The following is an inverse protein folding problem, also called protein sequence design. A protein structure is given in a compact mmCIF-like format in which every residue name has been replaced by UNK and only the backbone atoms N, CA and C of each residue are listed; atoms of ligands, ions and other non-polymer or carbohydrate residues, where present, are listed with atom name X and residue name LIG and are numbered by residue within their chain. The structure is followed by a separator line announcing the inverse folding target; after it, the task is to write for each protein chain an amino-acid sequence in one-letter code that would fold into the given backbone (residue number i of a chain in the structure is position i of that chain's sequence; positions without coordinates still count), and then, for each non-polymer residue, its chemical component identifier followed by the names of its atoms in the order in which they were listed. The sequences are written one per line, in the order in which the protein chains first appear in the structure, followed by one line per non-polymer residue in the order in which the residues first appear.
data_IF_663029018051
#
_entry.id   IF_663029018051
#
_cell.length_a   1.000
_cell.length_b   1.000
_cell.length_c   1.000
_cell.angle_alpha   90.00
_cell.angle_beta   90.00
_cell.angle_gamma   90.00
#
_symmetry.space_group_name_H-M   'P 1'
#
loop_
_entity.id
_entity.type
_entity.pdbx_description
1 polymer ?
#
# COMPACT_ATOMS: atom_id res chain seq x y z
N UNK A 1 19.48 -5.31 -8.66
CA UNK A 1 19.83 -5.47 -7.50
C UNK A 1 18.87 -4.52 -6.61
N UNK A 2 17.46 -4.83 -6.08
CA UNK A 2 17.13 -3.99 -5.51
C UNK A 2 17.38 -3.16 -4.16
N UNK A 3 17.62 -1.94 -4.39
CA UNK A 3 18.37 -1.34 -2.80
C UNK A 3 17.58 -0.94 -2.21
N UNK A 4 17.71 -1.83 -0.97
CA UNK A 4 17.02 -1.31 0.42
C UNK A 4 17.70 0.16 0.38
N UNK A 5 16.66 1.25 1.01
CA UNK A 5 16.95 2.63 1.48
C UNK A 5 17.43 2.49 2.76
N UNK A 6 18.94 3.19 2.97
CA UNK A 6 19.09 2.61 4.27
C UNK A 6 18.10 3.29 5.59
N UNK A 7 17.33 3.83 5.38
CA UNK A 7 16.11 5.08 6.81
C UNK A 7 15.90 3.43 6.87
N UNK A 8 15.46 2.60 5.96
CA UNK A 8 14.67 1.37 6.50
C UNK A 8 15.12 0.41 7.30
N UNK A 9 16.28 -0.28 6.95
CA UNK A 9 17.46 -0.67 7.96
C UNK A 9 17.62 0.50 9.14
N UNK A 10 18.12 1.78 9.09
CA UNK A 10 18.66 2.15 10.46
C UNK A 10 17.98 2.42 10.99
N UNK A 11 16.06 2.48 10.80
CA UNK A 11 15.40 2.69 11.89
C UNK A 11 14.33 1.19 12.17
N UNK A 12 15.71 0.02 11.92
CA UNK A 12 15.41 -1.18 12.46
C UNK A 12 16.09 -1.48 13.92
N UNK A 13 16.79 -0.67 14.48
CA UNK A 13 17.32 -0.72 15.61
C UNK A 13 17.04 0.07 16.63
N UNK A 14 16.52 -0.58 17.75
CA UNK A 14 15.95 0.08 19.35
C UNK A 14 16.39 1.09 19.56
N UNK A 15 18.21 1.04 19.59
CA UNK A 15 18.55 2.46 19.71
C UNK A 15 18.34 3.75 18.97
N UNK A 16 17.75 3.72 17.54
CA UNK A 16 17.75 4.29 16.60
C UNK A 16 15.72 4.55 16.72
N UNK A 17 15.15 3.56 16.73
CA UNK A 17 14.07 3.48 16.54
C UNK A 17 13.40 4.48 17.88
N UNK A 18 13.27 4.25 19.38
CA UNK A 18 13.17 4.75 20.41
C UNK A 18 12.74 6.26 20.58
N UNK A 19 14.13 6.95 20.12
CA UNK A 19 14.42 8.69 20.22
C UNK A 19 13.78 9.35 19.20
N UNK A 20 13.82 8.38 18.29
CA UNK A 20 12.95 8.34 16.19
C UNK A 20 11.08 8.84 16.96
N UNK A 21 10.66 7.61 17.66
CA UNK A 21 9.70 7.73 17.83
C UNK A 21 8.21 8.27 18.62
N UNK A 22 10.18 8.87 19.88
CA UNK A 22 9.83 9.97 21.12
C UNK A 22 9.76 11.17 20.42
N UNK A 23 10.75 11.81 19.54
CA UNK A 23 10.58 12.96 19.06
C UNK A 23 9.15 13.28 17.99
N UNK A 24 8.54 12.39 17.08
CA UNK A 24 7.83 12.30 16.48
C UNK A 24 6.24 12.81 17.30
N UNK A 25 6.34 11.69 18.42
CA UNK A 25 5.69 12.04 19.52
C UNK A 25 5.52 13.82 19.91
N UNK A 26 6.29 14.10 20.91
CA UNK A 26 7.14 15.49 21.33
C UNK A 26 6.46 16.39 19.98
N UNK A 27 6.88 16.22 19.04
CA UNK A 27 6.44 17.11 17.86
C UNK A 27 4.88 17.47 17.70
N UNK A 28 3.73 16.29 18.11
CA UNK A 28 2.40 16.09 18.18
C UNK A 28 2.12 16.83 19.76
N UNK A 29 2.58 17.02 20.65
CA UNK A 29 2.75 17.39 21.68
C UNK A 29 1.53 15.83 22.56
N UNK A 30 2.10 15.03 22.14
CA UNK A 30 1.10 13.71 23.22
C UNK A 30 1.96 13.73 24.37
N UNK A 31 0.88 13.67 25.16
CA UNK A 31 1.23 13.65 26.99
C UNK A 31 2.05 12.28 27.49
N UNK A 32 2.19 11.46 26.62
CA UNK A 32 2.53 10.24 26.97
C UNK A 32 3.76 9.51 25.89
N UNK A 33 3.90 10.77 25.36
CA UNK A 33 5.60 10.68 24.50
C UNK A 33 6.33 9.43 24.87
N UNK A 34 6.96 9.21 25.62
CA UNK A 34 8.32 8.72 25.97
C UNK A 34 7.43 7.08 26.36
N UNK A 35 6.16 7.28 26.95
CA UNK A 35 5.76 5.56 27.17
C UNK A 35 5.34 5.27 25.88
N UNK A 36 4.62 5.59 25.20
CA UNK A 36 4.44 5.10 23.54
C UNK A 36 5.26 4.86 22.82
N UNK A 37 6.49 5.92 22.77
CA UNK A 37 7.63 5.62 21.97
C UNK A 37 8.51 4.14 23.07
N UNK A 38 8.33 4.01 23.83
CA UNK A 38 8.55 2.51 23.84
C UNK A 38 7.94 1.36 23.93
N UNK A 39 6.89 1.46 24.37
CA UNK A 39 5.77 0.44 23.53
C UNK A 39 5.79 0.04 22.33
N UNK A 40 5.86 1.10 21.11
CA UNK A 40 5.62 0.71 19.78
C UNK A 40 6.86 0.75 19.38
N UNK A 41 8.07 1.27 19.57
CA UNK A 41 9.51 1.00 19.24
C UNK A 41 9.71 -0.62 18.48
N UNK A 42 8.95 -1.64 19.81
CA UNK A 42 9.50 -3.44 19.11
C UNK A 42 8.55 -3.47 17.74
N UNK A 43 7.08 -3.11 18.03
CA UNK A 43 6.04 -2.82 16.45
C UNK A 43 6.33 -2.61 15.62
N UNK A 44 7.20 -1.16 15.58
CA UNK A 44 7.31 -0.15 14.59
C UNK A 44 8.99 -1.19 13.64
N UNK A 45 9.50 -1.81 14.42
CA UNK A 45 10.84 -2.54 13.96
C UNK A 45 10.24 -3.85 13.14
N UNK A 46 9.89 -4.55 13.76
CA UNK A 46 8.96 -5.75 13.29
C UNK A 46 7.80 -5.33 12.27
N UNK A 47 7.39 -4.28 11.90
CA UNK A 47 6.56 -4.07 10.94
C UNK A 47 7.75 -3.88 9.64
N UNK A 48 8.35 -2.69 9.84
CA UNK A 48 9.55 -2.52 8.81
C UNK A 48 10.53 -4.11 8.59
N UNK A 49 10.89 -5.09 9.38
CA UNK A 49 11.49 -6.16 8.87
C UNK A 49 10.86 -6.95 8.16
N UNK A 50 9.24 -7.41 8.34
CA UNK A 50 8.65 -8.22 8.18
C UNK A 50 7.93 -7.26 6.37
N UNK A 51 7.83 -6.21 6.90
CA UNK A 51 7.83 -5.29 5.02
C UNK A 51 8.47 -5.38 4.34
N UNK A 52 9.64 -5.81 4.71
CA UNK A 52 11.17 -5.67 3.80
C UNK A 52 11.31 -7.32 3.43
N UNK A 53 11.02 -8.44 4.53
CA UNK A 53 10.70 -9.60 3.95
C UNK A 53 9.87 -9.99 3.03
N UNK A 54 8.87 -9.97 3.15
CA UNK A 54 7.66 -9.79 2.00
C UNK A 54 7.59 -9.12 0.58
N UNK A 55 8.60 -8.06 1.17
CA UNK A 55 8.50 -7.44 -0.60
C UNK A 55 9.86 -8.07 -0.90
N UNK A 56 10.99 -8.59 -0.72
CA UNK A 56 12.12 -9.31 -1.07
C UNK A 56 11.76 -10.54 -1.43
N UNK A 57 10.76 -11.39 -0.51
CA UNK A 57 10.26 -12.50 -0.87
C UNK A 57 9.45 -12.33 -2.41
N UNK A 58 8.62 -11.23 -2.45
CA UNK A 58 7.33 -10.98 -3.77
C UNK A 58 8.45 -10.92 -5.02
N UNK A 59 9.35 -10.41 -4.87
CA UNK A 59 10.16 -9.65 -6.04
C UNK A 59 10.64 -11.17 -6.66
N UNK A 60 11.17 -12.58 -6.09
CA UNK A 60 11.81 -13.34 -6.67
C UNK A 60 10.45 -15.05 -6.44
N UNK A 61 9.46 -14.44 -6.09
CA UNK A 61 8.13 -15.33 -6.59
C UNK A 61 7.54 -15.30 -7.53
N UNK A 62 6.97 -16.24 -8.24
CA UNK A 62 5.54 -16.59 -9.21
C UNK A 62 4.68 -15.30 -8.96
N UNK A 63 4.04 -14.64 -10.54
CA UNK A 63 2.70 -13.72 -10.24
C UNK A 63 1.75 -14.60 -9.59
N UNK A 64 1.49 -15.78 -9.66
CA UNK A 64 0.40 -16.20 -8.69
C UNK A 64 0.36 -15.98 -7.28
N UNK A 65 1.59 -15.61 -6.58
CA UNK A 65 1.69 -15.27 -5.32
C UNK A 65 2.04 -13.77 -5.11
N UNK A 66 2.99 -13.65 -6.15
CA UNK A 66 3.80 -12.28 -5.82
C UNK A 66 2.54 -10.79 -5.56
N UNK A 67 1.36 -10.39 -5.99
CA UNK A 67 0.47 -9.58 -5.61
C UNK A 67 0.61 -9.64 -3.83
N UNK A 68 -0.03 -11.07 -3.66
CA UNK A 68 -0.05 -10.83 -2.34
C UNK A 68 0.97 -10.49 -1.01
N UNK A 69 2.22 -11.08 -1.47
CA UNK A 69 2.93 -10.85 -0.77
C UNK A 69 3.19 -9.11 -0.93
N UNK A 70 3.33 -8.79 -1.78
CA UNK A 70 3.54 -7.38 -2.07
C UNK A 70 2.51 -6.52 -1.52
N UNK A 71 0.56 -7.24 -1.28
CA UNK A 71 0.25 -6.12 -0.55
C UNK A 71 0.14 -6.39 1.40
N UNK A 72 0.67 -7.74 1.21
CA UNK A 72 0.88 -7.76 2.86
C UNK A 72 2.34 -7.27 3.28
N UNK A 73 3.36 -6.88 2.51
CA UNK A 73 4.11 -6.23 2.93
C UNK A 73 3.94 -4.70 2.97
N UNK A 74 3.06 -4.42 1.97
CA UNK A 74 2.95 -3.03 2.23
C UNK A 74 1.84 -2.32 3.37
N UNK A 75 1.00 -3.59 3.84
CA UNK A 75 0.03 -3.24 5.29
C UNK A 75 0.92 -3.09 6.20
N UNK A 76 2.08 -3.74 6.64
CA UNK A 76 3.72 -3.78 7.32
C UNK A 76 4.47 -2.23 7.27
N UNK A 77 4.40 -2.07 5.85
CA UNK A 77 5.29 -0.53 6.29
C UNK A 77 3.55 0.19 6.76
N UNK A 78 2.67 0.09 5.75
CA UNK A 78 1.82 1.65 6.27
C UNK A 78 1.64 1.28 7.78
N UNK A 79 1.56 0.33 8.52
CA UNK A 79 0.99 0.44 9.93
C UNK A 79 2.49 0.61 10.71
N UNK A 80 3.47 0.53 10.23
CA UNK A 80 4.70 1.31 10.67
C UNK A 80 4.94 2.54 10.78
N UNK A 81 4.31 3.15 9.49
CA UNK A 81 4.29 4.10 9.08
C UNK A 81 3.17 5.24 10.40
N UNK A 82 1.80 4.35 10.40
CA UNK A 82 1.17 4.86 11.05
C UNK A 82 1.82 5.58 12.66
N UNK A 83 2.49 4.59 13.49
CA UNK A 83 3.01 4.70 14.21
C UNK A 83 3.73 5.85 14.53
N UNK A 84 4.39 6.91 13.65
CA UNK A 84 5.26 8.34 13.17
C UNK A 84 3.92 8.95 13.45
N UNK A 85 3.08 9.15 13.70
CA UNK A 85 1.83 10.14 13.66
C UNK A 85 0.48 9.86 14.69
N UNK A 86 0.52 8.68 14.76
CA UNK A 86 -0.69 8.27 15.34
C UNK A 86 -0.03 7.29 16.83
N UNK A 87 0.24 7.64 17.74
CA UNK A 87 0.71 6.42 19.15
C UNK A 87 -0.04 6.05 19.75
N UNK A 88 -1.62 5.63 19.36
CA UNK A 88 -2.47 5.11 20.15
C UNK A 88 -2.86 4.17 19.22
N UNK A 89 -2.05 3.98 17.50
CA UNK A 89 -2.27 2.98 16.80
C UNK A 89 -2.17 1.58 17.16
N UNK A 90 -2.85 0.33 16.83
CA UNK A 90 -4.37 0.42 16.82
C UNK A 90 -5.22 0.60 18.03
N UNK A 91 -6.14 1.80 17.81
CA UNK A 91 -6.83 1.95 19.56
C UNK A 91 -8.30 1.29 19.48
N UNK A 92 -8.29 0.41 18.23
CA UNK A 92 -9.39 -0.67 18.06
C UNK A 92 -9.53 -1.72 17.11
N UNK A 93 -10.24 -2.91 17.46
CA UNK A 93 -10.51 -3.92 16.07
C UNK A 93 -11.25 -3.26 14.81
N UNK A 94 -11.70 -2.30 14.82
CA UNK A 94 -12.20 -1.88 13.41
C UNK A 94 -10.81 -1.52 12.58
N UNK A 95 -10.43 -0.88 12.82
CA UNK A 95 -8.86 -0.70 12.24
C UNK A 95 -7.65 -1.44 11.65
N UNK A 96 -8.14 -2.80 11.95
CA UNK A 96 -7.35 -4.28 11.90
C UNK A 96 -8.03 -4.55 10.91
N UNK A 97 -8.97 -4.51 10.19
CA UNK A 97 -9.62 -4.82 8.85
C UNK A 97 -8.77 -4.04 7.51
N UNK A 98 -8.85 -4.56 6.35
CA UNK A 98 -8.50 -4.06 5.11
C UNK A 98 -8.99 -2.83 4.83
N UNK A 99 -10.05 -2.69 4.99
CA UNK A 99 -10.69 -1.13 5.15
C UNK A 99 -11.18 -0.93 3.25
N UNK A 100 -11.17 -1.97 2.47
CA UNK A 100 -11.50 -2.41 1.26
C UNK A 100 -12.39 -3.33 1.00
N UNK A 101 -13.57 -3.31 0.19
CA UNK A 101 -13.96 -4.79 -0.33
C UNK A 101 -14.31 -5.16 -1.92
N UNK A 102 -13.93 -6.06 -2.84
CA UNK A 102 -14.26 -6.19 -4.33
C UNK A 102 -15.95 -7.19 -4.23
N UNK A 103 -15.97 -7.54 -5.30
CA UNK A 103 -17.08 -8.02 -5.57
C UNK A 103 -17.34 -9.51 -5.29
N UNK A 104 -17.86 -10.27 -4.21
CA UNK A 104 -17.58 -11.45 -3.44
C UNK A 104 -17.69 -12.52 -4.71
N UNK A 105 -18.53 -12.34 -5.70
CA UNK A 105 -18.79 -12.93 -6.86
C UNK A 105 -18.34 -12.57 -8.09
N UNK A 106 -17.59 -12.62 -9.20
CA UNK A 106 -17.07 -12.10 -10.35
C UNK A 106 -18.16 -12.58 -11.14
N UNK A 107 -18.58 -11.54 -12.27
CA UNK A 107 -19.06 -11.52 -13.05
C UNK A 107 -18.83 -12.87 -14.28
N UNK A 108 -19.68 -13.43 -15.11
CA UNK A 108 -19.44 -14.06 -16.18
C UNK A 108 -18.46 -13.80 -17.13
N UNK A 109 -17.21 -13.80 -17.85
CA UNK A 109 -16.32 -12.75 -18.54
C UNK A 109 -15.96 -11.82 -17.76
N UNK A 110 -15.24 -11.83 -16.83
CA UNK A 110 -14.61 -10.92 -15.36
C UNK A 110 -13.19 -10.27 -16.10
N UNK A 111 -13.05 -8.80 -16.35
CA UNK A 111 -11.71 -8.12 -16.39
C UNK A 111 -11.40 -7.52 -15.42
N UNK A 112 -9.83 -7.88 -15.28
CA UNK A 112 -9.57 -6.93 -14.22
C UNK A 112 -9.35 -5.06 -14.20
N UNK A 113 -9.24 -4.69 -15.56
CA UNK A 113 -9.81 -3.62 -15.85
C UNK A 113 -10.64 -2.90 -15.69
N UNK A 114 -11.86 -3.85 -15.61
CA UNK A 114 -12.82 -3.22 -15.53
C UNK A 114 -13.64 -3.57 -14.24
N UNK A 115 -12.93 -3.84 -13.52
CA UNK A 115 -13.11 -4.17 -12.04
C UNK A 115 -13.05 -2.65 -10.97
N UNK A 116 -14.01 -3.23 -9.49
CA UNK A 116 -14.26 -1.64 -8.65
C UNK A 116 -13.82 -2.41 -7.82
N UNK A 117 -13.31 -1.16 -6.98
CA UNK A 117 -13.02 -1.15 -5.25
C UNK A 117 -14.22 -0.67 -4.40
N UNK A 118 -14.60 -1.17 -3.46
CA UNK A 118 -15.36 -0.46 -2.29
C UNK A 118 -14.92 -0.13 -0.99
N UNK A 119 -14.84 1.29 -0.74
CA UNK A 119 -14.13 1.95 -0.05
C UNK A 119 -15.14 1.48 1.26
N UNK A 120 -14.18 1.01 2.44
CA UNK A 120 -15.24 0.75 3.96
C UNK A 120 -15.43 2.46 4.81
N UNK A 121 -16.39 2.30 5.64
CA UNK A 121 -16.45 3.19 6.42
C UNK A 121 -14.57 2.80 7.43
N UNK A 122 -14.35 1.78 7.78
CA UNK A 122 -13.42 1.60 8.85
C UNK A 122 -12.49 0.76 8.42
N UNK A 123 -11.22 0.16 8.71
CA UNK A 123 -9.78 -0.60 8.58
C UNK A 123 -8.48 0.58 7.93
N UNK A 124 -7.57 -0.30 7.39
CA UNK A 124 -6.15 0.41 7.79
C UNK A 124 -6.37 1.14 6.30
N UNK A 125 -6.75 0.65 5.49
CA UNK A 125 -6.84 2.01 4.38
C UNK A 125 -7.52 2.93 4.46
N UNK A 126 -9.00 3.39 5.66
CA UNK A 126 -9.38 4.77 5.38
C UNK A 126 -8.52 5.54 6.85
N UNK A 127 -8.41 4.47 7.34
CA UNK A 127 -7.56 5.29 8.56
C UNK A 127 -5.91 5.83 8.63
N UNK A 128 -5.32 4.78 7.47
CA UNK A 128 -3.76 5.26 6.56
C UNK A 128 -4.28 6.91 5.81
N UNK A 129 -5.23 6.42 4.71
CA UNK A 129 -5.51 7.61 4.46
C UNK A 129 -5.64 9.38 4.91
N UNK A 130 -6.63 8.83 6.16
CA UNK A 130 -6.78 10.18 6.73
C UNK A 130 -5.38 10.81 7.73
N UNK A 131 -4.65 9.70 8.33
CA UNK A 131 -3.36 10.15 9.36
C UNK A 131 -2.06 10.12 8.06
N UNK A 132 -2.03 9.85 7.21
CA UNK A 132 -0.82 9.69 6.65
C UNK A 132 -0.86 11.18 5.37
N UNK A 133 -2.21 10.97 5.09
CA UNK A 133 -2.21 11.87 4.14
C UNK A 133 -3.31 12.99 3.78
N UNK A 134 -4.39 13.13 5.08
CA UNK A 134 -4.96 14.08 5.14
C UNK A 134 -6.51 13.60 4.38
N UNK A 135 -6.31 12.93 3.82
CA UNK A 135 -7.20 12.40 2.78
C UNK A 135 -8.24 12.10 2.90
N UNK A 136 -9.52 12.18 2.31
CA UNK A 136 -10.86 11.50 2.22
C UNK A 136 -11.49 11.40 1.15
N UNK A 137 -11.76 9.90 0.21
CA UNK A 137 -11.98 10.29 -0.47
C UNK A 137 -13.76 10.46 -0.31
N UNK A 138 -14.58 11.04 -1.29
CA UNK A 138 -15.95 11.66 -1.66
C UNK A 138 -16.70 9.99 -1.89
N UNK A 139 -16.15 9.41 -2.91
CA UNK A 139 -16.42 8.34 -3.17
C UNK A 139 -16.43 6.71 -2.40
N UNK A 140 -17.31 5.73 -2.77
CA UNK A 140 -17.82 4.47 -2.19
C UNK A 140 -17.41 3.63 -2.89
N UNK A 141 -17.19 4.20 -4.47
CA UNK A 141 -16.49 3.20 -5.10
C UNK A 141 -15.36 3.56 -6.23
N UNK A 142 -14.59 2.83 -6.63
CA UNK A 142 -13.33 3.27 -7.87
C UNK A 142 -13.65 2.44 -8.15
N UNK A 143 -13.04 2.60 -9.81
CA UNK A 143 -13.03 1.77 -10.95
C UNK A 143 -11.12 1.63 -10.58
N UNK A 144 -10.65 0.40 -11.40
CA UNK A 144 -9.21 0.18 -11.78
C UNK A 144 -8.57 1.26 -12.48
N UNK A 145 -9.47 1.63 -13.70
CA UNK A 145 -9.12 2.60 -14.51
C UNK A 145 -8.91 4.24 -14.13
N UNK A 146 -9.29 4.36 -12.87
CA UNK A 146 -9.16 5.65 -12.19
C UNK A 146 -8.05 5.67 -11.24
N UNK A 147 -7.72 4.18 -10.48
CA UNK A 147 -6.97 4.18 -9.82
C UNK A 147 -5.53 3.89 -10.54
N UNK A 148 -5.44 3.45 -11.56
CA UNK A 148 -4.24 3.04 -12.27
C UNK A 148 -3.41 3.77 -13.46
N UNK A 149 -4.66 4.60 -13.90
CA UNK A 149 -4.12 5.72 -14.85
C UNK A 149 -3.16 6.98 -14.63
N UNK A 150 -3.84 7.47 -13.15
CA UNK A 150 -3.23 8.35 -12.55
C UNK A 150 -1.23 8.07 -12.27
N UNK A 151 -1.16 6.98 -11.89
CA UNK A 151 0.16 6.51 -11.36
C UNK A 151 1.06 7.05 -12.41
N UNK A 152 2.53 7.18 -12.24
CA UNK A 152 3.22 7.98 -12.87
C UNK A 152 3.69 6.56 -13.88
N UNK A 153 4.12 5.39 -13.01
CA UNK A 153 4.43 3.98 -13.29
C UNK A 153 3.89 3.27 -14.56
N UNK A 154 2.16 3.62 -14.67
CA UNK A 154 1.06 3.42 -15.69
C UNK A 154 0.98 4.29 -16.99
N UNK A 155 1.60 5.69 -16.80
CA UNK A 155 1.53 6.43 -18.01
C UNK A 155 1.89 5.91 -19.59
N UNK A 156 2.76 5.03 -19.97
CA UNK A 156 3.18 4.78 -20.75
C UNK A 156 2.23 3.70 -21.52
N UNK A 157 2.06 2.35 -20.35
CA UNK A 157 0.98 2.02 -21.09
C UNK A 157 -0.26 2.66 -21.22
N UNK A 158 -0.91 3.51 -20.76
CA UNK A 158 -2.07 4.02 -20.78
C UNK A 158 -1.90 5.06 -22.43
N UNK A 159 -0.85 5.38 -22.29
CA UNK A 159 -0.33 6.48 -23.92
C UNK A 159 -0.35 5.83 -25.09
N UNK A 160 -0.21 4.17 -24.61
CA UNK A 160 0.17 3.16 -25.63
C UNK A 160 -1.15 2.25 -26.08
N UNK A 161 -2.42 2.82 -24.90
CA UNK A 161 -4.07 2.13 -24.94
C UNK A 161 -4.58 3.69 -25.55
N UNK A 162 -3.72 4.60 -25.64
CA UNK A 162 -4.78 5.90 -25.86
C UNK A 162 -6.05 5.36 -25.86
N UNK A 163 -6.43 5.47 -24.25
CA UNK A 163 -7.70 5.79 -23.84
C UNK A 163 -8.87 6.58 -24.32
N UNK A 164 -10.33 6.76 -23.95
CA UNK A 164 -10.25 8.21 -24.11
C UNK A 164 -9.96 9.22 -23.18
N UNK A 165 -10.38 10.67 -22.73
CA UNK A 165 -9.54 11.74 -22.23
C UNK A 165 -10.11 10.92 -20.72
N UNK A 166 -9.28 11.14 -19.56
CA UNK A 166 -9.37 11.24 -17.63
C UNK A 166 -10.24 12.52 -17.67
N UNK A 167 -11.06 11.86 -16.37
CA UNK A 167 -11.85 12.70 -15.87
C UNK A 167 -11.14 12.82 -14.36
N UNK A 168 -10.45 13.23 -13.90
CA UNK A 168 -9.81 12.95 -12.63
C UNK A 168 -10.98 14.09 -11.71
N UNK A 169 -11.72 13.29 -11.07
CA UNK A 169 -12.71 13.49 -10.20
C UNK A 169 -11.72 13.93 -8.62
N UNK A 170 -11.08 13.32 -8.59
CA UNK A 170 -10.54 13.46 -7.32
C UNK A 170 -9.08 12.78 -7.41
N UNK A 171 -7.97 13.78 -6.82
CA UNK A 171 -6.57 12.99 -6.54
C UNK A 171 -6.39 12.32 -5.43
N UNK A 172 -6.18 10.76 -5.84
CA UNK A 172 -5.45 10.26 -4.83
C UNK A 172 -4.12 10.26 -4.60
N UNK A 173 -3.64 10.43 -3.10
CA UNK A 173 -2.00 9.89 -3.03
C UNK A 173 -1.70 8.93 -3.27
N UNK A 174 -0.95 8.76 -4.25
CA UNK A 174 0.36 7.32 -4.67
C UNK A 174 0.08 6.69 -4.08
N UNK A 175 0.02 6.32 -3.07
CA UNK A 175 0.68 4.77 -2.02
C UNK A 175 -0.75 4.49 -1.92
N UNK A 176 -2.28 5.11 -1.64
CA UNK A 176 -3.42 5.12 -1.47
C UNK A 176 -4.14 3.88 -2.87
N UNK A 177 -3.71 5.04 -3.83
CA UNK A 177 -3.79 3.83 -5.26
C UNK A 177 -3.17 2.49 -5.54
N UNK A 178 -1.65 2.69 -4.99
CA UNK A 178 -1.26 1.30 -4.69
C UNK A 178 -1.54 0.30 -3.56
N UNK A 179 -2.36 0.60 -2.91
CA UNK A 179 -3.02 -0.16 -1.75
C UNK A 179 -4.50 -0.72 -2.19
N UNK A 180 -5.20 0.02 -2.61
CA UNK A 180 -6.54 -0.29 -3.31
C UNK A 180 -6.38 -1.27 -4.93
N UNK A 181 -5.33 -1.15 -5.41
CA UNK A 181 -5.15 -2.15 -6.47
C UNK A 181 -4.25 -3.22 -6.37
N UNK A 182 -2.99 -2.97 -5.33
CA UNK A 182 -2.61 -4.50 -4.90
C UNK A 182 -3.63 -5.17 -3.76
N UNK A 183 -4.74 -4.52 -2.95
CA UNK A 183 -5.83 -5.40 -2.53
C UNK A 183 -6.88 -6.01 -3.21
N UNK A 184 -7.26 -5.42 -4.62
CA UNK A 184 -7.60 -6.41 -5.67
C UNK A 184 -6.62 -7.33 -6.34
N UNK A 185 -5.56 -7.02 -6.29
CA UNK A 185 -5.14 -8.17 -7.50
C UNK A 185 -4.38 -9.41 -6.18
N UNK A 186 -4.53 -9.64 -4.59
CA UNK A 186 -3.88 -10.26 -4.28
C UNK A 186 -5.39 -10.74 -3.62
N UNK A 187 -6.78 -10.20 -3.82
CA UNK A 187 -8.12 -10.83 -3.59
C UNK A 187 -8.18 -11.97 -4.80
N UNK A 188 -7.56 -12.15 -6.24
CA UNK A 188 -8.13 -12.43 -7.24
C UNK A 188 -7.00 -13.36 -7.04
N UNK A 189 -5.50 -13.49 -6.41
CA UNK A 189 -4.80 -14.89 -6.52
C UNK A 189 -5.26 -15.77 -5.33
N UNK A 190 -5.85 -15.18 -4.28
CA UNK A 190 -6.40 -15.98 -3.41
C UNK A 190 -7.58 -16.77 -3.63
N UNK A 191 -8.68 -16.53 -4.44
CA UNK A 191 -10.65 -16.76 -4.61
C UNK A 191 -10.55 -16.77 -6.09
N UNK A 192 -9.94 -16.30 -6.95
CA UNK A 192 -10.10 -16.51 -8.39
C UNK A 192 -9.06 -17.30 -8.96
N UNK A 193 -8.49 -18.25 -8.36
CA UNK A 193 -7.74 -19.34 -8.89
C UNK A 193 -7.71 -19.38 -10.55
N UNK A 194 -9.03 -20.11 -11.01
CA UNK A 194 -9.35 -20.27 -12.47
C UNK A 194 -8.93 -18.94 -13.18
N UNK A 195 -9.74 -17.93 -12.99
CA UNK A 195 -9.41 -17.09 -14.08
C UNK A 195 -7.87 -16.51 -14.28
N UNK A 196 -7.31 -16.12 -12.54
CA UNK A 196 -5.92 -15.74 -12.85
C UNK A 196 -5.30 -17.03 -13.59
N UNK A 197 -4.93 -18.32 -13.51
CA UNK A 197 -4.44 -19.48 -14.10
C UNK A 197 -4.79 -18.89 -15.78
N UNK A 198 -6.25 -18.58 -16.43
CA UNK A 198 -6.63 -19.03 -17.45
C UNK A 198 -5.89 -17.18 -18.31
N UNK A 199 -5.59 -15.82 -17.33
CA UNK A 199 -5.41 -15.10 -17.66
C UNK A 199 -3.61 -15.09 -17.95
N UNK A 200 -2.73 -15.81 -17.13
CA UNK A 200 -1.69 -16.45 -17.14
C UNK A 200 -1.32 -16.88 -18.56
N UNK A 201 -2.08 -17.65 -18.60
CA UNK A 201 -2.18 -18.96 -19.84
C UNK A 201 -2.21 -18.38 -21.31
N UNK A 202 -3.25 -17.83 -21.24
CA UNK A 202 -4.20 -16.90 -22.59
C UNK A 202 -3.12 -15.59 -22.43
N UNK A 203 -2.71 -15.49 -21.52
CA UNK A 203 -2.23 -14.07 -21.32
C UNK A 203 -3.50 -12.89 -22.31
N UNK A 204 -4.24 -12.91 -21.31
CA UNK A 204 -5.76 -11.93 -21.96
C UNK A 204 -5.08 -10.65 -22.11
N UNK A 205 -5.16 -10.66 -23.11
CA UNK A 205 -4.45 -9.54 -23.69
C UNK A 205 -3.92 -8.18 -23.42
N UNK A 206 -4.85 -7.78 -22.46
CA UNK A 206 -4.87 -6.17 -21.67
C UNK A 206 -4.52 -6.55 -20.34
N UNK A 207 -5.49 -6.95 -19.78
CA UNK A 207 -5.21 -7.20 -18.32
C UNK A 207 -3.39 -8.00 -17.78
N UNK A 208 -3.28 -9.21 -18.56
CA UNK A 208 -2.18 -9.16 -18.06
C UNK A 208 -0.76 -8.10 -18.05
N UNK A 209 -1.11 -7.82 -19.36
CA UNK A 209 0.00 -6.74 -19.65
C UNK A 209 0.08 -5.40 -18.64
N UNK A 210 -1.53 -5.14 -18.18
CA UNK A 210 -1.38 -3.92 -17.22
C UNK A 210 -1.13 -4.57 -15.82
N UNK A 211 -1.46 -5.90 -15.66
CA UNK A 211 -0.92 -6.34 -13.95
C UNK A 211 0.58 -6.43 -14.04
N UNK A 212 0.69 -7.09 -15.17
CA UNK A 212 2.88 -7.65 -14.59
C UNK A 212 3.77 -6.42 -15.08
N UNK A 213 3.34 -4.76 -15.52
CA UNK A 213 4.11 -3.44 -15.52
C UNK A 213 3.40 -2.77 -14.37
N UNK A 214 2.09 -3.52 -13.58
CA UNK A 214 1.72 -2.47 -12.71
C UNK A 214 2.76 -3.29 -11.51
N UNK A 215 3.06 -4.01 -11.38
CA UNK A 215 3.72 -5.29 -10.32
C UNK A 215 5.33 -4.53 -10.10
N UNK A 216 5.65 -4.76 -11.76
CA UNK A 216 7.11 -4.26 -11.63
C UNK A 216 7.40 -2.61 -11.59
N UNK A 217 6.40 -1.61 -11.85
CA UNK A 217 6.38 -0.33 -11.34
C UNK A 217 6.44 -0.10 -10.06
N UNK A 218 5.27 -0.97 -9.28
CA UNK A 218 5.14 -0.72 -7.34
C UNK A 218 6.01 -1.40 -7.24
N UNK A 219 6.82 -2.69 -7.71
CA UNK A 219 7.94 -3.21 -6.28
C UNK A 219 8.91 -2.20 -6.58
N UNK A 220 9.61 -1.36 -7.14
CA UNK A 220 10.42 -0.13 -6.82
C UNK A 220 9.80 1.09 -7.00
N UNK A 221 9.00 1.49 -6.92
CA UNK A 221 8.04 2.88 -6.24
C UNK A 221 7.36 3.11 -5.07
N UNK A 222 6.91 1.81 -4.12
CA UNK A 222 6.32 1.82 -2.99
C UNK A 222 7.51 1.91 -2.16
N UNK A 223 8.45 0.88 -2.24
CA UNK A 223 9.89 1.23 -1.42
C UNK A 223 10.11 3.01 -1.12
N UNK A 224 10.48 3.23 -2.18
CA UNK A 224 10.71 5.20 -2.30
C UNK A 224 9.67 5.62 -1.49
N UNK A 225 8.49 5.43 -1.59
CA UNK A 225 7.23 6.44 -0.74
C UNK A 225 7.60 6.52 0.36
N UNK A 226 7.74 4.61 1.27
CA UNK A 226 7.88 4.83 2.64
C UNK A 226 9.23 5.31 3.21
N UNK A 227 9.93 5.44 2.21
CA UNK A 227 11.81 5.91 2.70
C UNK A 227 11.95 7.29 2.61
N UNK A 228 10.60 7.70 1.72
CA UNK A 228 10.80 9.11 1.52
C UNK A 228 9.84 9.36 3.08
N UNK A 229 8.88 9.07 3.17
CA UNK A 229 7.95 9.61 4.31
C UNK A 229 9.03 9.22 5.75
N UNK A 230 9.73 8.50 6.08
CA UNK A 230 10.46 7.95 6.97
C UNK A 230 11.57 9.42 6.85
N UNK A 231 11.54 9.64 6.07
CA UNK A 231 13.10 10.78 5.97
C UNK A 231 12.41 11.88 6.19
N UNK A 232 11.10 11.90 5.56
CA UNK A 232 10.27 13.86 6.14
C UNK A 232 10.33 13.40 7.44
N UNK A 233 9.39 12.80 8.24
CA UNK A 233 9.65 12.51 9.56
C UNK A 233 10.71 13.03 10.36
N UNK A 234 11.60 12.02 9.75
CA UNK A 234 13.08 12.49 10.68
C UNK A 234 13.35 13.73 10.28
N UNK A 235 13.61 14.61 8.89
CA UNK A 235 14.15 15.55 9.00
C UNK A 235 13.31 16.62 9.48
N UNK A 236 11.71 16.33 10.02
CA UNK A 236 11.13 17.35 10.35
C UNK A 236 11.05 17.30 12.02
N UNK A 237 12.39 16.60 13.23
CA UNK A 237 12.63 16.42 14.00
C UNK A 237 13.69 16.53 14.45
N UNK A 238 14.20 16.61 13.38
CA UNK A 238 16.02 17.46 13.60
C UNK A 238 16.23 18.94 13.51
#
# INVERSE_FOLDING_TARGET
MHFTDPILTYLQVTAHTRPFLFSCYEKINHSRAEHHAYNNAERFIHGLSLGQDYWTTALHTPLSVKPLLFYYGMNHFIKSCLLTVDPGYPATAKVLAHGLSTRKRKKQHYRFLEDDIRIQPHGLFPHAAAHLFQFSSEKTKISMDELLRPLPGMEELFRLKNPGPITIEEEWPELLAYFAVLYNLSMLVRYEGEWWGEMEQMKDREDYVFIVHFLHSASNRIPQIFASWLKDQFASIS
#
